data_IF_396931448498
#
_entry.id   IF_396931448498
#
_cell.length_a   1.000
_cell.length_b   1.000
_cell.length_c   1.000
_cell.angle_alpha   90.00
_cell.angle_beta   90.00
_cell.angle_gamma   90.00
#
_symmetry.space_group_name_H-M   'P 1'
#
loop_
_entity.id
_entity.type
_entity.pdbx_description
1 polymer ?
#
# COMPACT_ATOMS: atom_id res chain seq x y z
N UNK A 1 -6.14 -11.99 -4.17
CA UNK A 1 -7.02 -10.67 -3.44
C UNK A 1 -8.01 -11.40 -2.74
N UNK A 2 -7.67 -11.10 -1.51
CA UNK A 2 -8.01 -11.42 0.12
C UNK A 2 -9.36 -10.60 0.73
N UNK A 3 -9.73 -9.38 0.01
CA UNK A 3 -11.06 -8.57 -0.07
C UNK A 3 -11.44 -8.67 1.41
N UNK A 4 -12.58 -7.84 1.95
CA UNK A 4 -12.91 -7.67 2.97
C UNK A 4 -12.33 -6.95 4.01
N UNK A 5 -10.81 -6.75 3.87
CA UNK A 5 -10.18 -5.75 4.91
C UNK A 5 -10.83 -4.56 5.58
N UNK A 6 -11.48 -3.85 4.61
CA UNK A 6 -12.08 -2.64 5.15
C UNK A 6 -10.95 -1.40 5.25
N UNK A 7 -9.99 -2.02 5.01
CA UNK A 7 -8.85 -1.11 5.80
C UNK A 7 -8.77 0.84 4.59
N UNK A 8 -7.76 1.08 4.94
CA UNK A 8 -7.84 2.75 4.05
C UNK A 8 -6.26 2.37 3.31
N UNK A 9 -5.98 2.56 1.83
CA UNK A 9 -5.25 2.43 1.66
C UNK A 9 -4.90 3.71 0.69
N UNK A 10 -3.82 4.62 1.11
CA UNK A 10 -3.78 6.04 0.32
C UNK A 10 -2.24 6.23 -0.16
N UNK A 11 -2.18 7.16 -0.68
CA UNK A 11 -0.31 7.51 -1.20
C UNK A 11 -0.59 9.02 -0.40
N UNK A 12 0.49 9.85 0.23
CA UNK A 12 0.88 10.76 0.25
C UNK A 12 2.15 11.48 -0.02
N UNK A 13 2.76 12.63 0.13
CA UNK A 13 3.60 13.54 -0.24
C UNK A 13 4.74 12.64 1.18
N UNK A 14 5.86 12.54 0.78
CA UNK A 14 6.77 11.76 1.37
C UNK A 14 7.07 12.37 2.73
N UNK A 15 7.16 13.89 2.99
CA UNK A 15 6.90 14.80 3.60
C UNK A 15 6.05 15.02 4.97
N UNK A 16 5.09 14.21 4.59
CA UNK A 16 3.96 14.21 5.37
C UNK A 16 3.71 12.75 6.07
N UNK A 17 4.78 11.78 5.81
CA UNK A 17 4.54 10.38 6.27
C UNK A 17 4.86 10.36 7.65
N UNK A 18 5.59 10.94 8.50
CA UNK A 18 6.36 10.70 9.51
C UNK A 18 4.81 11.27 10.36
N UNK A 19 4.14 12.89 9.94
CA UNK A 19 3.11 13.28 10.35
C UNK A 19 2.11 12.28 10.28
N UNK A 20 1.61 11.44 9.67
CA UNK A 20 0.16 10.54 9.47
C UNK A 20 0.47 9.14 10.17
N UNK A 21 1.85 9.21 10.84
CA UNK A 21 1.83 7.78 11.62
C UNK A 21 1.79 8.45 12.95
N UNK A 22 2.00 9.68 13.62
CA UNK A 22 1.99 10.13 14.73
C UNK A 22 0.70 10.30 14.77
N UNK A 23 0.08 11.05 14.00
CA UNK A 23 -1.74 11.03 14.19
C UNK A 23 -2.38 10.31 14.24
N UNK A 24 -1.84 8.61 13.49
CA UNK A 24 -2.62 7.10 13.79
C UNK A 24 -2.45 6.65 15.18
N UNK A 25 -1.19 7.26 15.59
CA UNK A 25 -0.59 6.53 16.77
C UNK A 25 -2.01 7.16 17.86
N UNK A 26 -2.06 8.52 17.70
CA UNK A 26 -2.84 9.31 19.02
C UNK A 26 -4.42 8.96 18.81
N UNK A 27 -4.69 8.47 17.43
CA UNK A 27 -6.08 7.95 16.99
C UNK A 27 -6.25 6.25 17.48
N UNK A 28 -5.10 6.08 18.05
CA UNK A 28 -4.96 4.08 18.18
C UNK A 28 -5.33 3.27 16.95
N UNK A 29 -4.74 3.79 15.95
CA UNK A 29 -4.57 2.68 14.57
C UNK A 29 -3.27 2.63 13.99
N UNK A 30 -2.83 1.22 13.62
CA UNK A 30 -1.77 0.94 12.72
C UNK A 30 -1.41 1.77 11.69
N UNK A 31 -0.57 2.87 11.30
CA UNK A 31 0.09 3.04 9.91
C UNK A 31 1.00 3.05 9.23
N UNK A 32 1.11 2.24 8.24
CA UNK A 32 2.64 1.40 7.78
C UNK A 32 2.44 1.95 6.34
N UNK A 33 3.66 2.27 5.88
CA UNK A 33 3.83 2.73 4.36
C UNK A 33 4.46 1.70 4.13
N UNK A 34 4.27 1.09 2.83
CA UNK A 34 3.77 -0.05 2.09
C UNK A 34 4.67 0.19 1.06
N UNK A 35 4.86 0.85 0.31
CA UNK A 35 5.45 1.46 -1.06
C UNK A 35 5.95 2.96 -1.16
N UNK A 36 6.25 2.95 -2.41
CA UNK A 36 6.20 4.34 -2.93
C UNK A 36 5.74 4.32 -4.41
N UNK A 37 4.98 5.24 -5.03
CA UNK A 37 4.47 5.65 -6.09
C UNK A 37 5.37 6.03 -7.30
N UNK A 38 5.58 5.40 -8.13
CA UNK A 38 6.93 5.60 -8.99
C UNK A 38 6.76 6.05 -10.07
N UNK A 39 7.04 6.52 -11.29
CA UNK A 39 6.70 6.82 -12.45
C UNK A 39 7.11 5.76 -13.25
N UNK A 40 6.59 4.84 -13.42
CA UNK A 40 6.83 3.63 -14.09
C UNK A 40 5.55 3.03 -15.65
N UNK A 41 6.22 2.99 -16.20
CA UNK A 41 5.34 2.31 -17.33
C UNK A 41 4.97 0.66 -17.71
N UNK A 42 5.36 -0.37 -16.41
CA UNK A 42 5.24 -1.53 -16.64
C UNK A 42 4.03 -1.41 -15.04
N UNK A 43 3.10 -2.05 -15.22
CA UNK A 43 2.01 -1.65 -13.98
C UNK A 43 2.38 -2.93 -12.96
N UNK A 44 1.88 -2.60 -11.68
CA UNK A 44 2.25 -3.69 -10.51
C UNK A 44 3.14 -4.49 -10.22
N UNK A 45 4.49 -4.20 -9.39
CA UNK A 45 5.45 -4.15 -9.03
C UNK A 45 5.17 -4.25 -7.46
N UNK A 46 4.99 -5.50 -6.74
CA UNK A 46 5.18 -5.96 -5.55
C UNK A 46 6.88 -6.04 -5.57
N UNK A 47 7.23 -5.74 -4.23
CA UNK A 47 8.91 -6.40 -3.95
C UNK A 47 8.78 -6.91 -3.14
N UNK A 48 8.70 -8.35 -3.02
CA UNK A 48 8.97 -8.95 -2.07
C UNK A 48 9.60 -8.98 -0.98
N UNK A 49 9.43 -9.51 0.39
CA UNK A 49 10.49 -9.54 1.44
C UNK A 49 11.89 -9.83 1.46
N UNK A 50 12.93 -10.18 0.27
CA UNK A 50 13.78 -10.53 0.18
C UNK A 50 14.04 -9.94 -1.19
N UNK A 51 13.26 -8.71 -1.39
CA UNK A 51 13.50 -7.73 -2.84
C UNK A 51 13.47 -7.82 -4.03
N UNK A 52 13.03 -9.08 -3.95
CA UNK A 52 12.54 -9.69 -5.39
C UNK A 52 11.20 -8.94 -5.85
N UNK A 53 11.42 -8.39 -7.40
CA UNK A 53 10.31 -7.88 -7.96
C UNK A 53 9.58 -9.03 -7.98
N UNK A 54 8.52 -8.96 -7.83
CA UNK A 54 7.27 -9.84 -8.70
C UNK A 54 6.10 -9.20 -9.71
N UNK A 55 5.91 -9.49 -10.87
CA UNK A 55 4.73 -8.72 -11.06
C UNK A 55 3.48 -9.75 -10.59
N UNK A 56 2.53 -7.97 -10.32
CA UNK A 56 1.62 -8.60 -9.51
C UNK A 56 0.43 -9.00 -10.81
N UNK A 57 0.06 -10.08 -10.63
CA UNK A 57 -0.86 -10.88 -12.04
C UNK A 57 -2.34 -11.31 -11.70
N UNK A 58 -3.11 -10.74 -10.32
CA UNK A 58 -3.99 -11.24 -9.42
C UNK A 58 -5.08 -10.57 -9.96
N UNK A 59 -5.97 -10.72 -10.45
CA UNK A 59 -7.51 -10.28 -10.50
C UNK A 59 -8.28 -10.05 -8.87
N UNK A 60 -8.95 -9.32 -9.37
CA UNK A 60 -9.75 -8.85 -8.36
C UNK A 60 -10.91 -9.68 -7.73
N UNK A 61 -12.00 -9.40 -6.25
CA UNK A 61 -12.97 -10.15 -6.49
C UNK A 61 -13.87 -9.67 -7.69
N UNK A 62 -14.98 -9.86 -8.56
CA UNK A 62 -15.81 -9.70 -9.04
C UNK A 62 -17.37 -9.86 -8.67
N UNK A 63 -18.34 -8.97 -8.52
CA UNK A 63 -19.34 -9.74 -7.79
C UNK A 63 -20.66 -10.77 -9.07
N UNK A 64 -19.58 -10.70 -10.75
CA UNK A 64 -20.97 -11.08 -11.44
C UNK A 64 -21.92 -10.75 -11.42
#
# INVERSE_FOLDING_TARGET
AGGDDYEVVCTAPPEGVTALQARAGELGFAFTPVGRVAAAKAADVVARVDGAVVPVSQAGYRHV
#
